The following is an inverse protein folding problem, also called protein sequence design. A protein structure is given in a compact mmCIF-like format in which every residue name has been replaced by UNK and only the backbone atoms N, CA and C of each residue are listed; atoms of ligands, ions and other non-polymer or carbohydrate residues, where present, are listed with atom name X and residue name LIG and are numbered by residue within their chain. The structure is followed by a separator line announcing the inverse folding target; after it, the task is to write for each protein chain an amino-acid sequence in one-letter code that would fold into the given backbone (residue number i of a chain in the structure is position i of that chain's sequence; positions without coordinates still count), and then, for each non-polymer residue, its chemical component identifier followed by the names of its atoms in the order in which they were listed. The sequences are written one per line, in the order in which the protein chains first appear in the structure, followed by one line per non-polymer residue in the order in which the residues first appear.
data_IF_449169607898
#
_entry.id   IF_449169607898
#
_cell.length_a   1.000
_cell.length_b   1.000
_cell.length_c   1.000
_cell.angle_alpha   90.00
_cell.angle_beta   90.00
_cell.angle_gamma   90.00
#
_symmetry.space_group_name_H-M   'P 1'
#
loop_
_entity.id
_entity.type
_entity.pdbx_description
1 polymer ?
#
# COMPACT_ATOMS: atom_id res chain seq x y z
N UNK A 1 15.17 -27.95 16.56
CA UNK A 1 13.89 -26.89 16.52
C UNK A 1 14.49 -25.39 17.05
N UNK A 2 15.72 -25.06 16.36
CA UNK A 2 15.82 -23.81 16.46
C UNK A 2 15.78 -23.27 14.73
N UNK A 3 16.12 -23.58 13.81
CA UNK A 3 15.33 -23.31 12.37
C UNK A 3 14.08 -22.55 12.31
N UNK A 4 13.47 -23.56 12.54
CA UNK A 4 11.53 -22.90 12.49
C UNK A 4 11.41 -21.77 13.08
N UNK A 5 12.52 -21.40 14.04
CA UNK A 5 11.93 -20.55 15.30
C UNK A 5 12.27 -18.98 14.40
N UNK A 6 13.41 -19.20 13.38
CA UNK A 6 13.82 -17.99 12.81
C UNK A 6 12.71 -17.57 11.21
N UNK A 7 12.51 -18.37 11.06
CA UNK A 7 11.60 -18.06 9.95
C UNK A 7 10.45 -17.50 10.44
N UNK A 8 9.52 -17.94 11.55
CA UNK A 8 7.89 -17.18 12.09
C UNK A 8 8.72 -16.06 13.02
N UNK A 9 10.20 -15.78 13.37
CA UNK A 9 10.22 -14.44 13.85
C UNK A 9 10.29 -13.50 12.55
N UNK A 10 11.13 -13.86 11.34
CA UNK A 10 10.71 -12.89 9.87
C UNK A 10 9.18 -12.89 9.65
N UNK A 11 8.32 -13.73 9.73
CA UNK A 11 7.02 -13.27 8.90
C UNK A 11 6.44 -12.42 10.46
N UNK A 12 6.79 -12.82 11.72
CA UNK A 12 6.05 -11.96 12.60
C UNK A 12 6.65 -10.38 12.59
N UNK A 13 8.08 -9.93 11.82
CA UNK A 13 8.75 -8.56 11.97
C UNK A 13 7.83 -7.78 11.21
N UNK A 14 7.72 -8.97 9.48
CA UNK A 14 7.12 -8.50 8.63
C UNK A 14 5.73 -7.53 8.91
N UNK A 15 4.87 -8.76 9.65
CA UNK A 15 3.33 -8.55 10.11
C UNK A 15 3.67 -7.30 10.76
N UNK A 16 4.55 -6.90 11.66
CA UNK A 16 3.98 -5.96 12.59
C UNK A 16 4.66 -4.69 11.51
N UNK A 17 6.01 -4.67 10.92
CA UNK A 17 5.77 -2.98 9.74
C UNK A 17 4.72 -2.89 9.06
N UNK A 18 3.95 -3.69 8.29
CA UNK A 18 2.61 -4.05 7.82
C UNK A 18 1.60 -3.18 8.45
N UNK A 19 1.41 -3.60 9.81
CA UNK A 19 0.72 -2.91 10.90
C UNK A 19 1.02 -1.21 10.95
N UNK A 20 2.15 -1.20 11.16
CA UNK A 20 3.26 -0.18 11.47
C UNK A 20 2.70 1.01 10.48
N UNK A 21 2.91 0.52 9.40
CA UNK A 21 3.09 1.34 7.97
C UNK A 21 1.74 1.61 7.76
N UNK A 22 0.32 0.62 8.02
CA UNK A 22 -0.80 0.93 8.06
C UNK A 22 -1.17 1.51 8.74
N UNK A 23 -1.22 1.63 9.83
CA UNK A 23 -1.52 3.00 11.25
C UNK A 23 -1.22 4.43 10.88
N UNK A 24 0.47 4.51 10.33
CA UNK A 24 1.24 5.66 9.79
C UNK A 24 0.25 6.26 8.48
N UNK A 25 -0.26 5.36 7.88
CA UNK A 25 -0.96 5.91 6.70
C UNK A 25 -2.12 6.25 7.24
N UNK A 26 -3.54 5.76 7.55
CA UNK A 26 -4.82 6.08 8.62
C UNK A 26 -4.31 7.19 9.49
N UNK A 27 -3.42 7.53 10.24
CA UNK A 27 -3.40 8.60 10.93
C UNK A 27 -2.65 10.30 10.51
N UNK A 28 -1.45 9.72 8.74
CA UNK A 28 -0.50 10.40 8.29
C UNK A 28 -1.85 11.19 7.43
N UNK A 29 -2.03 12.68 7.70
CA UNK A 29 -2.82 13.59 6.86
C UNK A 29 -3.21 15.42 7.21
N UNK A 30 -2.81 16.09 6.52
CA UNK A 30 -3.33 17.55 6.85
C UNK A 30 -3.89 17.60 7.51
N UNK A 31 -5.51 16.68 7.95
CA UNK A 31 -6.60 17.31 9.14
C UNK A 31 -6.19 16.40 10.51
N UNK A 32 -6.43 17.17 10.97
CA UNK A 32 -6.01 16.88 12.50
C UNK A 32 -6.91 15.74 13.10
N UNK A 33 -6.40 14.51 13.79
CA UNK A 33 -7.36 13.65 14.56
C UNK A 33 -8.67 13.90 14.85
N UNK A 34 -8.46 15.43 15.62
CA UNK A 34 -9.83 15.32 16.19
C UNK A 34 -11.32 15.54 15.29
N UNK A 35 -11.02 16.24 14.03
CA UNK A 35 -11.67 16.37 13.06
C UNK A 35 -12.14 15.47 12.25
N UNK A 36 -11.02 14.43 12.45
CA UNK A 36 -11.82 12.73 11.84
C UNK A 36 -12.34 12.56 12.40
N UNK A 37 -11.89 12.15 13.46
CA UNK A 37 -13.15 11.66 14.69
C UNK A 37 -14.99 12.01 14.47
N UNK A 38 -14.51 13.44 14.68
CA UNK A 38 -15.81 14.10 14.54
C UNK A 38 -16.28 13.77 13.30
N UNK A 39 -15.84 13.86 12.27
CA UNK A 39 -15.99 13.45 10.82
C UNK A 39 -16.84 11.98 10.93
N UNK A 40 -16.10 10.99 11.78
CA UNK A 40 -16.85 9.92 11.41
C UNK A 40 -18.35 9.50 12.35
N UNK A 41 -18.01 10.69 13.79
CA UNK A 41 -19.20 10.34 14.53
C UNK A 41 -20.41 11.25 13.90
N UNK A 42 -20.58 12.05 13.18
CA UNK A 42 -21.55 13.11 12.57
C UNK A 42 -21.91 12.03 11.19
N UNK A 43 -21.29 11.10 10.66
CA UNK A 43 -21.64 10.73 9.67
C UNK A 43 -22.66 9.48 10.36
N UNK A 44 -22.27 8.64 11.84
CA UNK A 44 -22.63 7.86 12.04
C UNK A 44 -23.87 8.55 12.67
N UNK A 45 -24.34 9.40 13.62
CA UNK A 45 -25.66 10.13 13.88
C UNK A 45 -26.22 10.98 13.28
N UNK A 46 -25.47 11.73 12.35
CA UNK A 46 -26.68 12.81 11.61
C UNK A 46 -27.21 12.15 10.13
N UNK A 47 -26.27 11.44 9.74
CA UNK A 47 -26.43 10.85 8.58
C UNK A 47 -25.95 12.18 7.36
N UNK A 48 -25.37 12.95 7.53
CA UNK A 48 -25.53 14.25 6.75
C UNK A 48 -24.01 13.61 6.01
N UNK A 49 -23.95 14.39 4.85
CA UNK A 49 -23.32 13.79 3.70
C UNK A 49 -22.07 14.54 3.89
N UNK A 50 -21.18 14.40 5.03
CA UNK A 50 -20.20 15.70 4.84
C UNK A 50 -18.73 14.18 4.75
N UNK A 51 -17.90 15.40 4.59
CA UNK A 51 -17.16 14.49 3.50
C UNK A 51 -16.42 14.30 5.12
N UNK A 52 -15.61 12.49 4.98
CA UNK A 52 -15.08 12.23 5.96
C UNK A 52 -13.84 11.47 5.10
N UNK A 53 -12.56 12.11 5.65
CA UNK A 53 -11.18 12.52 5.22
C UNK A 53 -10.48 10.71 5.44
N UNK A 54 -10.81 9.98 6.68
CA UNK A 54 -10.53 8.43 6.34
C UNK A 54 -10.80 7.73 5.92
N UNK A 55 -12.55 7.84 5.39
CA UNK A 55 -13.22 6.66 4.66
C UNK A 55 -13.07 7.31 3.14
N UNK A 56 -13.02 8.70 2.72
CA UNK A 56 -12.98 9.01 1.44
C UNK A 56 -11.62 9.18 0.47
N UNK A 57 -10.69 9.09 1.83
CA UNK A 57 -9.60 9.32 1.07
C UNK A 57 -8.50 8.14 1.59
N UNK A 58 -8.26 8.42 2.77
CA UNK A 58 -6.78 7.45 3.53
C UNK A 58 -7.07 6.20 3.47
N UNK A 59 -8.73 5.38 3.34
CA UNK A 59 -9.01 3.87 3.38
C UNK A 59 -8.77 3.59 2.32
N UNK A 60 -9.21 4.05 1.15
CA UNK A 60 -8.64 3.81 -0.67
C UNK A 60 -7.46 3.52 -0.72
N UNK A 61 -6.81 5.04 -0.17
CA UNK A 61 -5.02 4.76 -0.65
C UNK A 61 -4.75 4.21 0.50
N UNK A 62 -4.71 3.30 1.17
CA UNK A 62 -4.40 2.49 2.09
C UNK A 62 -4.32 1.03 1.03
N UNK A 63 -5.34 0.99 1.09
CA UNK A 63 -5.70 -0.38 -0.35
C UNK A 63 -5.07 -0.48 -1.70
N UNK A 64 -5.06 1.02 -2.64
CA UNK A 64 -4.17 0.74 -3.30
C UNK A 64 -2.58 1.02 -3.21
N UNK A 65 -2.15 1.25 -1.72
CA UNK A 65 -0.81 0.83 -1.31
C UNK A 65 -0.50 -0.80 -1.19
N UNK A 66 -1.78 -1.40 -0.12
CA UNK A 66 -1.63 -2.86 -0.28
C UNK A 66 -1.23 -3.52 -1.46
N UNK A 67 -2.20 -2.98 -2.16
CA UNK A 67 -2.34 -3.79 -3.96
C UNK A 67 -1.18 -3.87 -4.43
N UNK A 68 -0.87 -2.50 -4.47
CA UNK A 68 0.40 -1.82 -5.51
C UNK A 68 1.77 -2.59 -4.81
N UNK A 69 2.00 -2.39 -3.61
CA UNK A 69 3.26 -3.33 -2.93
C UNK A 69 2.91 -4.61 -3.23
N UNK A 70 2.06 -5.36 -2.64
CA UNK A 70 1.82 -6.82 -3.05
C UNK A 70 2.15 -6.96 -4.50
N UNK A 71 1.72 -6.67 -5.28
CA UNK A 71 1.55 -6.53 -7.37
C UNK A 71 3.33 -6.37 -7.51
N UNK A 72 3.98 -5.53 -7.15
CA UNK A 72 5.44 -5.50 -7.09
C UNK A 72 6.43 -6.74 -6.85
N UNK A 73 6.00 -6.58 -5.46
CA UNK A 73 6.39 -7.73 -4.72
C UNK A 73 6.92 -9.08 -5.62
N UNK A 74 5.20 -9.66 -5.64
CA UNK A 74 4.91 -10.74 -6.87
C UNK A 74 5.49 -10.56 -8.28
N UNK A 75 5.34 -9.63 -8.72
CA UNK A 75 5.86 -9.00 -10.51
C UNK A 75 8.01 -9.37 -10.15
N UNK A 76 8.59 -8.89 -8.62
CA UNK A 76 9.56 -9.02 -8.80
C UNK A 76 10.14 -10.62 -8.70
N UNK A 77 9.14 -10.85 -7.86
CA UNK A 77 9.51 -12.58 -7.47
C UNK A 77 9.26 -13.68 -9.20
N UNK A 78 8.22 -13.35 -9.85
CA UNK A 78 8.39 -13.97 -10.73
C UNK A 78 9.25 -13.51 -11.76
N UNK A 79 10.26 -12.50 -12.02
CA UNK A 79 10.32 -12.21 -13.16
C UNK A 79 12.46 -12.80 -12.42
N UNK A 80 12.44 -12.87 -11.46
CA UNK A 80 13.92 -13.00 -10.96
C UNK A 80 13.96 -15.06 -11.14
N UNK A 81 12.50 -14.99 -10.81
CA UNK A 81 12.63 -17.06 -10.76
C UNK A 81 12.61 -17.00 -12.96
N UNK A 82 11.71 -16.30 -13.78
CA UNK A 82 11.73 -16.47 -14.82
C UNK A 82 13.26 -16.30 -15.98
N UNK A 83 13.76 -15.30 -15.52
CA UNK A 83 14.92 -14.78 -15.72
C UNK A 83 16.60 -15.71 -15.14
N UNK A 84 16.05 -16.33 -14.16
CA UNK A 84 16.84 -17.25 -12.78
C UNK A 84 17.91 -15.94 -12.57
N UNK A 85 17.67 -14.76 -12.70
CA UNK A 85 18.51 -13.90 -12.22
C UNK A 85 18.15 -12.81 -11.15
N UNK A 86 19.11 -12.95 -10.11
CA UNK A 86 18.28 -12.45 -8.26
C UNK A 86 18.28 -10.60 -8.98
N UNK A 87 19.04 -10.09 -9.87
CA UNK A 87 18.94 -8.82 -10.25
C UNK A 87 17.92 -8.15 -11.13
N UNK A 88 17.07 -9.15 -11.62
CA UNK A 88 15.65 -9.35 -12.04
C UNK A 88 14.70 -8.32 -11.68
N UNK A 89 14.65 -6.92 -12.24
CA UNK A 89 13.64 -6.54 -11.95
C UNK A 89 12.27 -6.26 -13.28
N UNK A 90 10.94 -5.81 -12.52
CA UNK A 90 10.01 -4.92 -13.80
C UNK A 90 10.69 -3.56 -13.91
N UNK A 91 11.32 -2.64 -13.56
CA UNK A 91 12.08 -1.37 -13.97
C UNK A 91 13.31 -1.56 -14.99
N UNK A 92 14.25 -2.57 -14.81
CA UNK A 92 15.30 -2.61 -15.50
C UNK A 92 14.95 -3.05 -16.64
N UNK A 93 13.67 -3.97 -17.00
CA UNK A 93 13.36 -4.54 -17.98
C UNK A 93 12.29 -3.52 -19.04
N UNK A 94 12.30 -2.07 -18.29
CA UNK A 94 11.38 -1.22 -19.39
C UNK A 94 10.20 -1.18 -18.92
N UNK A 95 9.88 -2.55 -18.36
CA UNK A 95 8.24 -2.34 -17.86
C UNK A 95 7.35 -1.34 -17.72
N UNK A 96 7.91 -0.37 -16.42
CA UNK A 96 7.63 0.52 -15.96
C UNK A 96 7.91 1.72 -16.62
N UNK A 97 8.88 2.13 -17.68
CA UNK A 97 8.81 3.18 -18.56
C UNK A 97 7.66 3.07 -19.65
N UNK A 98 7.94 1.78 -20.03
CA UNK A 98 6.19 1.73 -21.34
C UNK A 98 4.98 1.62 -20.94
N UNK A 99 4.65 1.81 -19.51
CA UNK A 99 3.65 2.48 -18.36
C UNK A 99 3.52 3.42 -18.25
N UNK A 100 4.47 4.47 -18.11
CA UNK A 100 4.52 5.65 -18.04
C UNK A 100 4.29 6.97 -19.22
N UNK A 101 4.91 5.83 -20.02
CA UNK A 101 4.45 6.45 -21.68
C UNK A 101 3.24 6.42 -22.39
N UNK A 102 2.71 4.99 -21.95
CA UNK A 102 1.33 4.96 -21.82
C UNK A 102 0.27 5.88 -21.35
N UNK A 103 0.48 6.43 -19.83
CA UNK A 103 0.21 7.28 -19.28
C UNK A 103 0.23 8.91 -20.31
N UNK A 104 1.03 9.23 -20.64
CA UNK A 104 1.79 10.13 -21.12
C UNK A 104 0.90 10.62 -22.51
N UNK A 105 0.64 9.39 -23.27
CA UNK A 105 -0.22 9.44 -24.23
C UNK A 105 -1.49 9.08 -23.56
N UNK A 106 -2.40 8.98 -23.18
CA UNK A 106 -3.49 8.62 -23.02
C UNK A 106 -4.34 9.74 -22.38
N UNK A 107 -3.18 10.98 -21.67
CA UNK A 107 -3.65 11.91 -20.58
C UNK A 107 -3.09 13.18 -21.60
N UNK A 108 -2.83 13.07 -23.02
CA UNK A 108 -2.53 13.97 -23.87
C UNK A 108 -3.84 14.11 -24.82
#
# INVERSE_FOLDING_TARGET
MSIFRKDTSFYLLFGLLLTISGLVTLTAGATPLEQVWNGILDRIFHHSSVWNPLLDERLPRLIVLLCTGASLAVSGAVLQSLFHNPLASPSVLGISCGGSLFVTLTLI
#
